data_IF_328738557661
#
_entry.id   IF_328738557661
#
_cell.length_a   1.000
_cell.length_b   1.000
_cell.length_c   1.000
_cell.angle_alpha   90.00
_cell.angle_beta   90.00
_cell.angle_gamma   90.00
#
_symmetry.space_group_name_H-M   'P 1'
#
loop_
_entity.id
_entity.type
_entity.pdbx_description
1 polymer ?
#
# COMPACT_ATOMS: atom_id res chain seq x y z
N UNK A 1 2.07 -1.43 8.42
CA UNK A 1 0.52 -1.55 8.41
C UNK A 1 0.87 -0.65 10.26
N UNK A 2 1.80 -1.10 11.22
CA UNK A 2 1.92 -0.90 12.53
C UNK A 2 2.17 0.93 12.39
N UNK A 3 2.81 1.19 11.58
CA UNK A 3 3.38 2.74 11.45
C UNK A 3 2.04 3.01 10.88
N UNK A 4 1.53 3.10 9.99
CA UNK A 4 -0.33 3.79 9.56
C UNK A 4 -0.65 3.66 10.87
N UNK A 5 -1.09 2.59 12.04
CA UNK A 5 -1.76 2.98 13.09
C UNK A 5 -1.52 4.55 14.20
N UNK A 6 0.19 4.08 14.40
CA UNK A 6 0.74 5.05 14.90
C UNK A 6 0.40 6.48 14.59
N UNK A 7 0.19 6.65 13.05
CA UNK A 7 -0.03 7.82 12.69
C UNK A 7 1.29 8.81 12.96
N UNK A 8 2.74 8.84 12.48
CA UNK A 8 3.94 9.04 12.79
C UNK A 8 4.30 9.69 13.96
N UNK A 9 3.49 9.02 15.13
CA UNK A 9 4.33 9.65 16.52
C UNK A 9 4.37 8.45 17.64
N UNK A 10 5.58 7.85 16.55
CA UNK A 10 6.82 6.78 17.15
C UNK A 10 7.25 6.90 18.29
N UNK A 11 8.18 6.70 19.14
CA UNK A 11 8.71 6.83 20.03
C UNK A 11 10.20 6.08 19.26
N UNK A 12 11.43 6.58 19.74
CA UNK A 12 12.61 5.65 19.23
C UNK A 12 12.62 4.47 19.82
N UNK A 13 11.99 3.45 20.47
CA UNK A 13 12.26 2.07 20.96
C UNK A 13 11.13 1.00 19.62
N UNK A 14 9.86 1.91 19.51
CA UNK A 14 9.58 0.92 18.23
C UNK A 14 10.36 1.41 16.68
N UNK A 15 11.16 1.98 16.30
CA UNK A 15 11.99 2.14 15.19
C UNK A 15 12.99 1.22 15.54
N UNK A 16 13.62 0.71 16.53
CA UNK A 16 14.97 0.36 16.97
C UNK A 16 14.32 -1.54 16.52
N UNK A 17 13.13 -1.94 17.57
CA UNK A 17 12.42 -2.94 17.21
C UNK A 17 12.34 -3.65 15.89
N UNK A 18 11.75 -2.99 14.97
CA UNK A 18 11.38 -3.03 13.67
C UNK A 18 12.72 -2.88 12.92
N UNK A 19 13.92 -2.46 12.92
CA UNK A 19 15.10 -2.34 12.30
C UNK A 19 15.77 -3.79 12.94
N UNK A 20 15.35 -4.69 14.40
CA UNK A 20 16.07 -5.75 14.65
C UNK A 20 15.22 -6.97 13.91
N UNK A 21 13.90 -6.57 13.90
CA UNK A 21 13.05 -7.31 13.78
C UNK A 21 13.96 -7.78 11.82
N UNK A 22 13.68 -6.59 11.16
CA UNK A 22 14.10 -6.37 9.59
C UNK A 22 15.72 -7.11 9.35
N UNK A 23 16.32 -7.04 10.37
CA UNK A 23 17.70 -7.85 10.79
C UNK A 23 17.71 -9.15 10.68
N UNK A 24 17.24 -9.54 11.84
CA UNK A 24 16.49 -11.26 11.51
C UNK A 24 15.96 -11.74 10.68
N UNK A 25 14.90 -11.16 10.05
CA UNK A 25 14.70 -11.61 8.45
C UNK A 25 15.71 -11.86 7.41
N UNK A 26 16.61 -10.33 6.97
CA UNK A 26 17.58 -10.37 6.26
C UNK A 26 18.60 -11.77 6.76
N UNK A 27 18.91 -12.19 7.62
CA UNK A 27 19.84 -13.14 8.30
C UNK A 27 19.10 -14.78 7.65
N UNK A 28 17.88 -14.48 7.93
CA UNK A 28 17.56 -15.65 7.41
C UNK A 28 16.70 -15.86 6.23
N UNK A 29 16.41 -14.91 5.52
CA UNK A 29 15.78 -15.07 4.25
C UNK A 29 16.52 -14.38 2.87
N UNK A 30 17.40 -13.97 3.04
CA UNK A 30 18.33 -13.16 2.25
C UNK A 30 17.50 -12.48 1.21
N UNK A 31 16.17 -11.63 1.82
CA UNK A 31 15.49 -10.55 1.07
C UNK A 31 16.18 -9.47 1.16
N UNK A 32 17.08 -8.97 0.21
CA UNK A 32 17.80 -7.63 -0.18
C UNK A 32 16.59 -6.06 -0.54
N UNK A 33 15.60 -6.74 -1.20
CA UNK A 33 14.60 -5.89 -1.94
C UNK A 33 13.66 -5.18 -0.51
N UNK A 34 12.96 -6.03 0.99
CA UNK A 34 12.25 -6.23 1.74
C UNK A 34 13.12 -5.29 2.63
N UNK A 35 14.23 -5.92 2.78
CA UNK A 35 15.76 -5.24 3.59
C UNK A 35 15.46 -3.84 3.71
N UNK A 36 15.87 -3.57 2.10
CA UNK A 36 15.92 -1.75 1.78
C UNK A 36 14.76 -0.93 2.16
N UNK A 37 13.66 -1.84 1.46
CA UNK A 37 12.09 -1.01 1.28
C UNK A 37 11.51 -0.74 3.05
N UNK A 38 11.74 -1.57 3.71
CA UNK A 38 11.63 -1.14 5.14
C UNK A 38 12.58 0.04 6.04
N UNK A 39 14.21 0.16 5.49
CA UNK A 39 15.01 1.32 5.90
C UNK A 39 13.96 2.57 5.45
N UNK A 40 13.64 2.59 4.14
CA UNK A 40 13.02 3.40 3.47
C UNK A 40 12.04 4.13 3.87
N UNK A 41 10.90 3.22 4.34
CA UNK A 41 10.44 3.71 5.13
C UNK A 41 10.05 4.58 6.53
N UNK A 42 10.99 3.77 6.73
CA UNK A 42 11.64 4.14 8.17
C UNK A 42 12.16 5.68 7.86
N UNK A 43 12.90 5.58 7.21
CA UNK A 43 13.13 7.22 6.72
C UNK A 43 12.27 8.13 6.50
N UNK A 44 11.74 8.01 5.23
CA UNK A 44 10.34 8.53 5.06
C UNK A 44 9.31 9.22 6.13
N UNK A 45 9.28 7.94 7.24
CA UNK A 45 7.97 8.23 8.44
C UNK A 45 9.01 9.28 9.35
N UNK A 46 10.29 8.96 9.60
CA UNK A 46 11.20 9.89 10.40
C UNK A 46 11.01 11.51 9.77
N UNK A 47 11.30 11.58 8.52
CA UNK A 47 11.32 12.72 7.90
C UNK A 47 10.24 13.73 7.82
N UNK A 48 8.89 12.73 7.97
CA UNK A 48 7.38 13.27 7.44
C UNK A 48 6.59 13.44 8.97
N UNK A 49 7.51 12.75 10.06
CA UNK A 49 7.67 13.57 11.50
C UNK A 49 7.93 14.53 11.92
N UNK A 50 9.18 15.57 11.13
CA UNK A 50 10.22 16.67 11.24
C UNK A 50 9.83 17.60 10.00
N UNK A 51 9.74 17.16 9.18
CA UNK A 51 9.50 18.27 7.75
C UNK A 51 8.14 18.37 8.12
N UNK A 52 7.75 20.02 7.81
CA UNK A 52 6.43 20.37 7.51
C UNK A 52 5.73 19.61 6.61
N UNK A 53 4.68 19.77 6.92
CA UNK A 53 3.50 19.65 5.56
C UNK A 53 3.17 20.18 4.31
N UNK A 54 4.07 21.10 4.13
CA UNK A 54 3.84 21.95 2.80
C UNK A 54 4.23 21.18 1.63
N UNK A 55 5.38 20.02 1.56
CA UNK A 55 5.23 19.50 0.44
C UNK A 55 3.81 18.78 0.33
N UNK A 56 2.87 18.77 0.90
CA UNK A 56 1.62 18.70 -0.01
C UNK A 56 1.32 19.35 -0.62
N UNK A 57 1.93 21.12 -0.18
CA UNK A 57 0.77 22.24 -1.22
C UNK A 57 1.69 22.42 -2.52
N UNK A 58 2.50 21.30 -2.98
CA UNK A 58 3.29 21.31 -4.22
C UNK A 58 2.46 20.95 -5.39
N UNK A 59 1.29 21.62 -6.25
CA UNK A 59 0.88 20.75 -7.13
C UNK A 59 0.97 19.46 -7.68
N UNK A 60 2.24 19.51 -8.24
CA UNK A 60 2.90 18.07 -8.88
C UNK A 60 3.03 17.59 -7.92
N UNK A 61 3.90 17.78 -6.80
CA UNK A 61 3.61 16.47 -5.72
C UNK A 61 1.86 15.69 -5.40
N UNK A 62 1.08 16.74 -5.35
CA UNK A 62 -0.04 16.25 -5.03
C UNK A 62 -0.98 15.59 -6.07
N UNK A 63 -0.68 16.17 -7.81
CA UNK A 63 -1.03 15.54 -8.61
C UNK A 63 -0.27 13.81 -8.82
N UNK A 64 1.21 13.63 -8.88
CA UNK A 64 1.96 12.82 -8.72
C UNK A 64 1.11 11.85 -7.70
N UNK A 65 1.26 12.18 -6.78
CA UNK A 65 0.94 11.02 -5.64
C UNK A 65 -0.50 10.03 -5.73
N UNK A 66 -1.71 11.55 -6.35
CA UNK A 66 -2.89 10.98 -6.58
C UNK A 66 -2.99 10.07 -7.22
N UNK A 67 -1.89 9.82 -8.62
CA UNK A 67 -1.85 8.88 -9.94
C UNK A 67 -0.74 7.82 -10.04
N UNK A 68 0.08 7.85 -8.58
CA UNK A 68 1.02 7.17 -8.34
C UNK A 68 1.25 5.53 -8.85
N UNK A 69 -0.12 4.92 -8.27
CA UNK A 69 -0.65 3.29 -8.66
C UNK A 69 -0.86 3.23 -10.42
N UNK A 70 -1.25 4.43 -10.90
CA UNK A 70 -1.60 4.16 -12.35
C UNK A 70 0.19 4.56 -12.99
N UNK A 71 0.51 5.28 -12.38
CA UNK A 71 1.86 5.72 -12.94
C UNK A 71 2.77 4.81 -13.32
N UNK A 72 3.03 4.08 -12.13
CA UNK A 72 4.18 2.34 -11.55
C UNK A 72 3.42 1.39 -12.41
N UNK A 73 1.99 1.42 -12.56
CA UNK A 73 1.44 0.30 -13.01
C UNK A 73 1.84 0.54 -14.49
N UNK A 74 1.53 1.68 -15.08
CA UNK A 74 1.79 2.05 -16.38
C UNK A 74 3.54 1.64 -16.83
N UNK A 75 4.25 2.42 -15.90
CA UNK A 75 5.84 2.51 -16.09
C UNK A 75 6.12 0.66 -16.08
N UNK A 76 5.72 0.08 -14.66
CA UNK A 76 6.14 -1.04 -14.86
C UNK A 76 5.78 -2.50 -16.27
N UNK A 77 4.63 -1.94 -16.49
CA UNK A 77 3.85 -2.93 -18.05
C UNK A 77 5.16 -2.22 -19.03
N UNK A 78 5.33 -1.08 -19.20
CA UNK A 78 5.81 -0.52 -20.46
C UNK A 78 7.19 -1.39 -20.25
N UNK A 79 7.82 -0.86 -19.03
CA UNK A 79 9.40 -1.44 -18.49
C UNK A 79 9.83 -3.03 -19.36
N UNK A 80 8.84 -4.25 -19.13
CA UNK A 80 8.43 -5.40 -19.35
C UNK A 80 8.24 -5.19 -20.79
N UNK A 81 6.76 -4.68 -21.07
CA UNK A 81 7.46 -4.92 -23.10
C UNK A 81 8.10 -4.34 -24.03
N UNK A 82 9.00 -3.20 -23.35
CA UNK A 82 10.16 -3.02 -24.10
C UNK A 82 11.43 -3.57 -23.83
N UNK A 83 11.59 -4.26 -23.20
CA UNK A 83 12.37 -5.22 -22.57
C UNK A 83 13.14 -6.32 -23.83
N UNK A 84 14.17 -5.77 -24.44
CA UNK A 84 15.18 -6.18 -25.05
C UNK A 84 16.49 -7.01 -24.52
N UNK A 85 16.94 -7.83 -24.90
CA UNK A 85 18.20 -8.58 -24.80
C UNK A 85 19.05 -8.40 -25.28
N UNK A 86 19.07 -7.38 -26.81
CA UNK A 86 20.25 -7.13 -27.72
C UNK A 86 20.44 -5.36 -27.50
N UNK A 87 20.01 -5.21 -26.37
CA UNK A 87 19.98 -3.30 -25.62
C UNK A 87 21.45 -3.97 -24.37
N UNK A 88 21.98 -2.60 -24.18
CA UNK A 88 23.35 -2.54 -23.33
C UNK A 88 22.62 -2.28 -22.19
N UNK A 89 21.92 -1.99 -21.94
CA UNK A 89 20.81 -1.82 -20.81
C UNK A 89 19.89 -2.68 -20.47
N UNK A 90 18.87 -3.03 -20.92
CA UNK A 90 17.85 -3.78 -20.23
C UNK A 90 18.91 -5.13 -19.68
N UNK A 91 19.61 -6.16 -19.68
CA UNK A 91 20.48 -7.09 -19.17
C UNK A 91 20.81 -6.63 -17.67
N UNK A 92 21.15 -5.38 -17.64
CA UNK A 92 21.48 -5.09 -16.43
C UNK A 92 21.03 -4.64 -15.60
N UNK A 93 19.72 -4.11 -15.86
CA UNK A 93 18.24 -3.94 -15.04
C UNK A 93 17.94 -5.08 -14.75
N UNK A 94 17.75 -6.23 -15.70
CA UNK A 94 17.15 -7.64 -15.60
C UNK A 94 18.27 -7.89 -14.18
N UNK A 95 19.23 -8.30 -14.41
CA UNK A 95 20.01 -8.58 -13.21
C UNK A 95 19.82 -7.83 -12.06
N UNK A 96 19.47 -6.83 -12.08
CA UNK A 96 19.18 -5.96 -10.26
C UNK A 96 17.84 -6.22 -9.62
N UNK A 97 16.99 -6.64 -10.96
CA UNK A 97 15.77 -7.25 -10.63
C UNK A 97 15.41 -8.33 -10.68
N UNK A 98 16.69 -9.36 -10.19
CA UNK A 98 16.07 -10.72 -10.38
C UNK A 98 15.77 -11.29 -11.56
N UNK A 99 16.13 -11.18 -12.96
CA UNK A 99 15.32 -11.72 -13.76
C UNK A 99 13.82 -11.71 -13.86
N UNK A 100 13.48 -10.78 -13.49
CA UNK A 100 11.34 -10.18 -12.94
C UNK A 100 11.03 -9.60 -14.42
N UNK A 101 12.09 -8.78 -15.09
CA UNK A 101 11.73 -8.11 -16.37
C UNK A 101 11.42 -9.50 -17.10
N UNK A 102 12.73 -10.10 -17.45
CA UNK A 102 12.34 -10.78 -18.62
C UNK A 102 11.36 -12.25 -18.34
N UNK A 103 11.34 -12.46 -16.78
CA UNK A 103 10.31 -13.21 -16.53
C UNK A 103 9.01 -12.82 -16.84
N UNK A 104 8.67 -11.38 -16.67
CA UNK A 104 7.40 -10.57 -16.98
C UNK A 104 7.27 -10.63 -18.80
N UNK A 105 8.44 -10.51 -19.50
CA UNK A 105 8.14 -10.27 -20.80
C UNK A 105 7.93 -11.52 -21.56
N UNK A 106 8.60 -12.63 -21.23
CA UNK A 106 8.32 -14.40 -21.50
C UNK A 106 6.67 -14.56 -20.90
N UNK A 107 5.96 -13.98 -19.55
CA UNK A 107 5.08 -14.76 -19.69
C UNK A 107 3.89 -13.41 -20.38
N UNK A 108 4.10 -12.32 -21.52
CA UNK A 108 3.53 -11.56 -22.06
C UNK A 108 3.95 -11.99 -23.48
N UNK A 109 4.59 -12.65 -24.15
CA UNK A 109 5.05 -13.65 -25.02
C UNK A 109 3.88 -14.49 -25.08
N UNK A 110 3.91 -15.43 -23.82
CA UNK A 110 3.03 -16.31 -24.39
C UNK A 110 1.17 -16.07 -23.82
N UNK A 111 1.32 -15.49 -23.08
CA UNK A 111 -0.24 -15.27 -22.76
C UNK A 111 -0.67 -13.86 -23.56
N UNK A 112 -0.70 -12.76 -23.59
CA UNK A 112 -0.43 -11.67 -23.87
C UNK A 112 -1.54 -10.78 -22.83
N UNK A 113 -1.84 -10.00 -22.76
CA UNK A 113 -2.82 -9.35 -22.28
C UNK A 113 -4.20 -9.16 -22.75
N UNK A 114 -6.06 -9.75 -21.84
CA UNK A 114 -6.76 -9.87 -22.41
C UNK A 114 -7.42 -8.69 -21.76
N UNK A 115 -8.71 -8.63 -22.22
CA UNK A 115 -9.66 -7.46 -21.53
C UNK A 115 -9.99 -7.78 -20.33
N UNK A 116 -10.87 -9.48 -20.32
CA UNK A 116 -11.89 -9.78 -18.85
C UNK A 116 -10.74 -10.88 -18.29
N UNK A 117 -9.25 -11.11 -18.84
CA UNK A 117 -8.73 -12.10 -17.89
C UNK A 117 -8.21 -13.32 -18.25
N UNK A 118 -7.73 -14.11 -18.33
CA UNK A 118 -7.72 -15.61 -18.72
C UNK A 118 -6.92 -16.94 -17.39
N UNK A 119 -7.23 -17.95 -17.37
CA UNK A 119 -6.70 -18.66 -16.73
C UNK A 119 -5.63 -19.21 -16.87
N UNK A 120 -4.69 -19.15 -16.14
CA UNK A 120 -3.36 -19.47 -16.29
C UNK A 120 -2.57 -20.10 -14.56
N UNK A 121 -2.20 -21.47 -15.39
CA UNK A 121 -1.26 -22.01 -14.36
C UNK A 121 -0.02 -21.47 -14.54
N UNK A 122 0.20 -21.05 -13.70
CA UNK A 122 1.95 -20.74 -13.56
C UNK A 122 2.87 -21.68 -12.93
N UNK A 123 4.06 -22.15 -13.95
CA UNK A 123 4.96 -23.13 -12.88
C UNK A 123 6.22 -22.16 -11.86
N UNK A 124 5.52 -22.70 -10.84
CA UNK A 124 6.64 -22.12 -9.44
C UNK A 124 7.28 -23.15 -8.77
N UNK A 125 7.31 -24.52 -9.18
CA UNK A 125 8.23 -25.49 -8.78
C UNK A 125 9.62 -25.38 -9.57
N UNK A 126 10.53 -24.96 -8.29
CA UNK A 126 12.18 -24.61 -8.46
C UNK A 126 13.27 -25.99 -9.37
N UNK A 127 12.41 -27.27 -9.19
CA UNK A 127 13.17 -28.68 -9.27
C UNK A 127 12.31 -29.16 -10.33
N UNK A 128 11.34 -28.70 -10.88
CA UNK A 128 10.18 -29.24 -11.51
C UNK A 128 10.58 -29.49 -13.26
N UNK A 129 10.07 -30.75 -13.88
CA UNK A 129 10.58 -30.48 -15.39
C UNK A 129 10.03 -29.50 -16.21
N UNK A 130 9.87 -28.33 -15.65
CA UNK A 130 9.14 -27.58 -16.63
C UNK A 130 9.88 -25.87 -16.17
N UNK A 131 10.38 -25.14 -16.78
CA UNK A 131 11.26 -23.97 -16.18
C UNK A 131 10.00 -23.01 -15.38
N UNK A 132 10.96 -22.53 -14.37
CA UNK A 132 10.12 -21.65 -13.62
C UNK A 132 9.67 -21.00 -14.37
N UNK A 133 8.48 -19.99 -14.10
CA UNK A 133 7.39 -19.21 -14.68
C UNK A 133 6.51 -18.51 -14.22
N UNK A 134 7.11 -17.19 -13.65
CA UNK A 134 6.43 -16.55 -12.12
C UNK A 134 6.27 -14.74 -12.58
N UNK A 135 5.19 -14.71 -12.66
CA UNK A 135 5.35 -13.01 -13.00
C UNK A 135 4.98 -11.99 -11.66
N UNK A 136 5.98 -12.27 -11.09
CA UNK A 136 6.16 -10.89 -9.34
C UNK A 136 5.61 -9.15 -10.10
N UNK A 137 5.86 -8.72 -10.71
CA UNK A 137 4.94 -7.71 -11.12
C UNK A 137 3.62 -7.93 -10.84
N UNK A 138 2.89 -7.04 -9.76
CA UNK A 138 1.07 -7.57 -9.14
C UNK A 138 0.85 -6.86 -10.56
N UNK A 139 1.20 -5.54 -11.39
CA UNK A 139 0.44 -4.72 -12.05
C UNK A 139 0.07 -5.61 -13.45
N UNK A 140 1.67 -6.20 -13.92
CA UNK A 140 1.13 -7.20 -14.68
C UNK A 140 0.98 -8.73 -14.65
N UNK A 141 0.85 -9.29 -13.23
CA UNK A 141 0.34 -10.27 -13.09
C UNK A 141 -1.41 -10.10 -13.37
N UNK A 142 -1.74 -8.90 -12.48
CA UNK A 142 -3.45 -8.76 -12.49
C UNK A 142 -3.22 -8.59 -14.33
N UNK A 143 -3.18 -7.86 -14.79
CA UNK A 143 -3.22 -7.53 -16.27
C UNK A 143 -3.15 -8.98 -16.82
N UNK A 144 -2.69 -9.66 -16.85
CA UNK A 144 -2.32 -11.58 -17.73
C UNK A 144 -3.52 -12.16 -16.83
N UNK A 145 -3.81 -11.93 -15.46
CA UNK A 145 -4.57 -13.42 -14.79
C UNK A 145 -6.12 -12.29 -15.22
N UNK A 146 -6.53 -11.42 -15.05
CA UNK A 146 -7.60 -10.89 -14.48
C UNK A 146 -8.18 -10.06 -15.65
N UNK A 147 -6.95 -9.38 -16.56
CA UNK A 147 -7.36 -8.42 -17.60
C UNK A 147 -6.93 -7.31 -17.11
N UNK A 148 -7.02 -6.33 -18.24
CA UNK A 148 -6.86 -4.50 -18.01
C UNK A 148 -8.06 -4.28 -17.72
N UNK A 149 -9.26 -4.85 -17.61
CA UNK A 149 -10.66 -3.72 -16.72
C UNK A 149 -10.30 -3.88 -15.32
N UNK A 150 -9.83 -5.41 -14.65
CA UNK A 150 -9.49 -5.43 -13.34
C UNK A 150 -8.02 -4.71 -12.80
N UNK A 151 -7.39 -4.73 -13.16
CA UNK A 151 -6.03 -3.70 -13.09
C UNK A 151 -6.77 -2.05 -13.11
N UNK A 152 -7.10 -1.47 -14.11
CA UNK A 152 -7.75 -0.24 -14.37
C UNK A 152 -8.48 -0.35 -12.62
N UNK A 153 -9.40 -0.87 -12.69
CA UNK A 153 -10.10 -0.67 -11.37
C UNK A 153 -9.33 -1.01 -10.07
N UNK A 154 -8.30 -1.54 -9.90
CA UNK A 154 -7.49 -1.47 -8.72
C UNK A 154 -6.65 -0.38 -8.54
N UNK A 155 -6.04 -0.06 -9.53
CA UNK A 155 -5.39 1.35 -9.73
C UNK A 155 -6.26 2.30 -9.38
N UNK A 156 -7.86 2.64 -10.03
CA UNK A 156 -8.97 3.64 -9.73
C UNK A 156 -9.16 3.18 -8.18
N UNK A 157 -9.41 2.44 -7.42
CA UNK A 157 -9.83 2.02 -5.92
C UNK A 157 -8.87 2.56 -5.13
N UNK A 158 -7.35 2.73 -5.68
CA UNK A 158 -5.99 3.03 -4.79
C UNK A 158 -5.87 4.27 -5.18
N UNK A 159 -6.38 4.93 -6.23
CA UNK A 159 -6.35 6.37 -6.95
C UNK A 159 -7.05 7.45 -5.57
N UNK A 160 -8.65 6.57 -6.04
CA UNK A 160 -9.76 6.93 -4.81
C UNK A 160 -9.12 7.20 -3.52
N UNK A 161 -8.47 6.43 -2.69
CA UNK A 161 -8.12 6.25 -1.19
C UNK A 161 -6.62 7.63 -1.43
N UNK A 162 -6.04 7.98 -2.27
CA UNK A 162 -5.11 8.71 -2.34
C UNK A 162 -5.56 10.02 -2.47
N UNK A 163 -6.42 9.96 -2.94
CA UNK A 163 -7.09 11.63 -3.12
C UNK A 163 -8.13 11.59 -1.94
N UNK A 164 -8.32 10.51 -1.49
CA UNK A 164 -9.10 11.35 -0.08
C UNK A 164 -8.06 11.33 0.94
N UNK A 165 -6.50 10.45 0.95
CA UNK A 165 -5.70 10.82 1.94
C UNK A 165 -5.02 12.37 1.64
N UNK A 166 -4.98 12.74 0.16
CA UNK A 166 -4.45 14.51 0.36
C UNK A 166 -5.82 15.14 0.36
N UNK A 167 -7.05 14.91 0.55
CA UNK A 167 -8.22 16.06 1.15
C UNK A 167 -7.82 16.19 2.76
N UNK A 168 -7.68 15.18 3.13
CA UNK A 168 -7.65 14.77 4.62
C UNK A 168 -5.82 15.32 4.87
N UNK A 169 -5.35 15.63 4.62
CA UNK A 169 -3.77 15.99 4.62
C UNK A 169 -3.22 14.61 5.35
N UNK A 170 -3.40 13.63 4.93
CA UNK A 170 -3.24 12.32 5.89
C UNK A 170 -1.44 12.24 5.00
N UNK A 171 -0.74 12.93 5.25
CA UNK A 171 0.90 12.42 5.12
C UNK A 171 1.31 10.89 4.86
N UNK A 172 0.91 10.37 5.99
CA UNK A 172 1.09 9.07 6.66
C UNK A 172 0.52 8.09 5.84
N UNK A 173 -0.80 8.38 4.88
CA UNK A 173 -1.50 7.44 4.50
C UNK A 173 -0.84 7.42 2.81
N UNK A 174 -0.67 8.69 2.78
CA UNK A 174 0.41 9.01 1.45
C UNK A 174 1.64 8.43 1.24
N UNK A 175 2.45 8.19 2.09
CA UNK A 175 3.80 7.46 2.41
C UNK A 175 3.46 6.68 2.23
N UNK A 176 2.71 5.86 2.74
CA UNK A 176 2.19 4.29 2.83
C UNK A 176 2.15 3.87 1.51
N UNK A 177 1.01 4.73 0.56
CA UNK A 177 0.31 4.77 -0.23
C UNK A 177 1.49 4.25 -1.52
N UNK A 178 2.41 5.06 -1.22
CA UNK A 178 3.49 5.47 -2.43
C UNK A 178 4.45 4.02 -2.35
N UNK A 179 5.01 3.93 -1.45
CA UNK A 179 5.91 2.71 -0.77
C UNK A 179 5.30 1.19 -1.36
N UNK A 180 3.67 0.79 -1.22
CA UNK A 180 2.98 0.26 -1.34
C UNK A 180 3.12 0.51 -3.02
N UNK A 181 2.42 1.63 -3.47
CA UNK A 181 2.66 1.03 -5.02
C UNK A 181 3.71 1.03 -5.81
N UNK A 182 5.06 1.04 -5.36
CA UNK A 182 6.47 0.78 -5.64
C UNK A 182 6.64 -0.37 -5.10
N UNK A 183 6.23 -1.10 -4.45
CA UNK A 183 6.55 -2.58 -3.74
C UNK A 183 6.03 -3.63 -4.70
N UNK A 184 4.60 -3.15 -5.43
CA UNK A 184 3.82 -3.33 -6.44
C UNK A 184 4.44 -4.12 -7.78
N UNK A 185 5.78 -3.17 -8.07
CA UNK A 185 6.59 -3.40 -9.35
C UNK A 185 7.17 -4.79 -8.97
N UNK A 186 7.51 -5.14 -7.90
CA UNK A 186 8.43 -6.54 -7.07
C UNK A 186 7.96 -7.34 -6.93
N UNK A 187 6.33 -7.18 -6.09
CA UNK A 187 5.66 -8.17 -5.84
C UNK A 187 4.43 -8.54 -6.24
N UNK A 188 3.63 -9.51 -5.65
CA UNK A 188 2.15 -9.95 -6.70
C UNK A 188 1.22 -9.38 -5.89
N UNK A 189 1.60 -9.33 -4.37
CA UNK A 189 0.43 -8.94 -3.31
C UNK A 189 -0.58 -7.82 -3.22
N UNK A 190 -0.18 -7.03 -4.34
CA UNK A 190 -1.29 -5.79 -4.37
C UNK A 190 -2.73 -5.94 -4.25
N UNK A 191 -3.14 -6.85 -4.53
CA UNK A 191 -4.20 -7.71 -4.48
C UNK A 191 -4.83 -8.70 -3.65
N UNK A 192 -3.63 -9.03 -3.39
CA UNK A 192 -3.80 -10.29 -2.12
C UNK A 192 -4.28 -9.55 -0.90
N UNK A 193 -5.70 -9.89 -1.14
CA UNK A 193 -6.39 -9.12 0.48
C UNK A 193 -5.83 -9.63 2.00
N UNK A 194 -5.33 -10.55 2.08
CA UNK A 194 -4.97 -11.19 3.15
C UNK A 194 -3.38 -10.84 3.57
N UNK A 195 -2.91 -10.32 2.35
CA UNK A 195 -1.47 -9.93 2.49
C UNK A 195 -1.34 -8.12 2.14
N UNK A 196 -2.14 -7.85 1.55
CA UNK A 196 -2.40 -5.89 1.52
C UNK A 196 -3.63 -5.76 2.18
N UNK A 197 -3.31 -5.26 3.57
CA UNK A 197 -4.90 -4.66 4.16
C UNK A 197 -5.53 -3.41 3.74
N UNK A 198 -4.94 -2.45 3.07
CA UNK A 198 -5.22 -0.91 2.43
C UNK A 198 -5.89 -1.37 1.30
N UNK A 199 -6.17 -2.66 0.62
CA UNK A 199 -7.50 -2.86 -0.04
C UNK A 199 -9.08 -2.45 0.86
N UNK A 200 -8.87 -3.40 2.17
CA UNK A 200 -9.72 -3.34 2.75
C UNK A 200 -10.21 -1.37 3.14
N UNK A 201 -9.01 -0.17 2.66
CA UNK A 201 -9.21 0.85 2.98
C UNK A 201 -9.95 1.61 1.85
N UNK A 202 -10.06 0.90 0.70
CA UNK A 202 -11.24 1.11 -0.34
C UNK A 202 -12.45 1.49 0.00
N UNK A 203 -12.52 -0.26 -0.04
CA UNK A 203 -14.27 -0.44 0.54
C UNK A 203 -14.58 0.65 1.91
N UNK A 204 -13.60 0.60 3.05
CA UNK A 204 -14.37 1.54 4.33
C UNK A 204 -14.20 3.19 3.29
N UNK A 205 -13.37 3.40 2.55
CA UNK A 205 -13.56 5.21 2.25
C UNK A 205 -15.50 5.17 1.01
N UNK A 206 -15.25 3.87 0.63
CA UNK A 206 -16.80 4.15 -0.43
C UNK A 206 -17.84 4.19 0.78
N UNK A 207 -17.51 3.11 1.72
CA UNK A 207 -18.66 3.09 2.71
C UNK A 207 -19.07 4.39 3.53
N UNK A 208 -18.33 4.74 4.26
CA UNK A 208 -17.72 6.18 4.77
C UNK A 208 -18.84 7.38 3.93
N UNK A 209 -18.23 7.33 2.24
CA UNK A 209 -18.61 8.35 1.39
C UNK A 209 -20.22 8.93 1.12
N UNK A 210 -21.15 7.16 1.65
CA UNK A 210 -22.49 7.13 1.97
C UNK A 210 -22.84 7.51 3.06
N UNK A 211 -22.02 7.45 4.44
CA UNK A 211 -22.30 7.74 5.49
C UNK A 211 -21.87 9.04 5.86
N UNK A 212 -21.62 10.46 5.41
CA UNK A 212 -21.54 11.35 5.79
C UNK A 212 -22.18 11.33 7.06
N UNK A 213 -22.05 11.09 8.30
CA UNK A 213 -22.01 11.95 9.39
C UNK A 213 -23.35 11.17 10.87
N UNK A 214 -24.02 10.31 10.41
CA UNK A 214 -24.88 9.51 11.31
C UNK A 214 -24.19 8.88 12.65
N UNK A 215 -23.33 8.02 12.57
CA UNK A 215 -23.11 6.97 13.60
C UNK A 215 -22.32 7.63 14.64
N UNK A 216 -21.09 8.32 14.33
CA UNK A 216 -19.92 8.58 14.99
C UNK A 216 -20.29 10.04 15.97
N UNK A 217 -20.93 10.65 15.17
CA UNK A 217 -21.31 11.95 16.08
C UNK A 217 -22.65 11.93 17.37
N UNK A 218 -23.38 10.57 16.84
CA UNK A 218 -24.19 10.07 18.31
C UNK A 218 -23.99 9.28 19.21
N UNK A 219 -22.96 8.95 19.45
CA UNK A 219 -22.08 8.07 20.08
C UNK A 219 -21.04 8.89 20.71
N UNK A 220 -20.95 9.64 20.07
CA UNK A 220 -20.27 11.32 21.08
C UNK A 220 -20.91 11.88 21.78
N UNK A 221 -22.10 12.18 21.12
CA UNK A 221 -23.34 13.20 21.77
C UNK A 221 -23.53 12.25 22.68
N UNK A 222 -24.07 11.02 22.90
CA UNK A 222 -24.82 10.17 23.65
C UNK A 222 -23.72 10.10 24.76
N UNK A 223 -22.55 10.07 24.51
CA UNK A 223 -21.42 9.79 25.47
C UNK A 223 -21.55 11.00 26.11
N UNK A 224 -21.41 12.38 25.57
CA UNK A 224 -21.55 13.27 26.70
C UNK A 224 -22.61 13.75 27.43
N UNK A 225 -23.36 13.47 27.41
CA UNK A 225 -24.56 13.44 27.33
C UNK A 225 -24.84 12.48 29.44
N UNK A 226 -24.78 11.78 28.65
CA UNK A 226 -24.35 10.69 29.58
C UNK A 226 -23.51 11.23 30.59
N UNK A 227 -22.23 11.63 30.33
CA UNK A 227 -21.24 12.34 31.23
C UNK A 227 -21.68 12.94 31.86
N UNK A 228 -22.52 14.29 31.37
CA UNK A 228 -23.03 15.04 31.96
C UNK A 228 -24.46 14.93 33.03
N UNK A 229 -25.11 13.91 32.68
CA UNK A 229 -25.78 13.44 33.53
C UNK A 229 -25.68 12.57 34.71
N UNK A 230 -24.38 12.34 34.46
CA UNK A 230 -23.75 11.22 35.81
C UNK A 230 -23.25 11.94 37.02
N UNK A 231 -22.46 13.33 36.34
CA UNK A 231 -21.81 14.55 37.18
C UNK A 231 -23.04 14.93 37.72
N UNK A 232 -23.79 15.17 37.38
CA UNK A 232 -25.38 15.91 38.27
C UNK A 232 -25.52 15.06 38.65
N UNK A 233 -25.63 13.62 39.15
CA UNK A 233 -26.39 12.27 39.79
C UNK A 233 -25.48 12.92 41.01
N UNK A 234 -23.96 12.82 41.04
CA UNK A 234 -22.82 12.55 42.11
C UNK A 234 -23.32 13.93 42.74
N UNK A 235 -23.23 14.91 42.28
CA UNK A 235 -23.49 16.12 42.72
C UNK A 235 -25.16 15.98 43.86
N UNK A 236 -25.74 15.92 43.20
CA UNK A 236 -27.15 15.41 44.08
C UNK A 236 -27.29 14.60 44.91
N UNK A 237 -26.90 13.54 44.59
CA UNK A 237 -26.59 12.53 45.43
C UNK A 237 -25.22 12.78 47.09
N UNK A 238 -24.25 14.09 46.91
CA UNK A 238 -23.90 14.40 47.91
C UNK A 238 -24.79 15.71 48.87
N UNK A 239 -25.28 16.46 47.95
CA UNK A 239 -26.05 17.32 48.68
C UNK A 239 -27.41 16.50 49.44
N UNK A 240 -27.45 14.97 49.38
CA UNK A 240 -28.91 14.27 49.98
C UNK A 240 -28.09 13.55 51.18
N UNK A 241 -26.35 13.46 51.42
CA UNK A 241 -25.78 12.72 52.28
C UNK A 241 -25.44 13.75 53.15
N UNK A 242 -25.33 15.42 52.65
CA UNK A 242 -24.28 16.18 54.00
C UNK A 242 -25.76 17.13 54.87
N UNK A 243 -27.20 16.25 54.65
CA UNK A 243 -28.07 16.79 55.13
C UNK A 243 -28.62 15.59 56.24
#
# INVERSE_FOLDING_TARGET
MYIFIKKGKMKVLPYVAIILINVFFYLTTDTKTIFAMVFLVLGAVFFTERISSKWMECAWIRKFLHYVFFIFGFVSIEAILAFRWGSWIFPKINSIMTNRLSLGQQAYDQYGISILGQMITWNTEFDGSDPYMYVDCAYMNVAINYGIVILVLLCAGFTYVMGRALKEKNAMLLICGFFLAGHSISDPQLYMAWYNPFLLLIGAYFYKAGEESVVFWKVKDTYRTLKKALVLWKRKRKQCNDK
#
